data_IF_740808263072
#
_entry.id   IF_740808263072
#
_cell.length_a   1.000
_cell.length_b   1.000
_cell.length_c   1.000
_cell.angle_alpha   90.00
_cell.angle_beta   90.00
_cell.angle_gamma   90.00
#
_symmetry.space_group_name_H-M   'P 1'
#
loop_
_entity.id
_entity.type
_entity.pdbx_description
1 polymer ?
#
# COMPACT_ATOMS: atom_id res chain seq x y z
N UNK A 1 -1.95 -0.35 19.20
CA UNK A 1 -2.83 -0.67 18.33
C UNK A 1 -2.84 1.20 18.16
N UNK A 2 -1.41 2.07 18.06
CA UNK A 2 -1.41 3.29 17.30
C UNK A 2 -0.38 3.49 16.68
N UNK A 3 0.56 2.22 16.01
CA UNK A 3 1.56 2.40 14.89
C UNK A 3 1.02 2.00 13.42
N UNK A 4 -0.38 1.47 13.53
CA UNK A 4 -0.87 1.45 11.71
C UNK A 4 -1.55 3.06 11.36
N UNK A 5 -1.87 3.86 12.40
CA UNK A 5 -2.76 5.02 11.57
C UNK A 5 -1.23 5.94 11.12
N UNK A 6 -0.12 5.62 12.22
CA UNK A 6 1.07 6.71 11.93
C UNK A 6 1.44 5.94 10.54
N UNK A 7 1.78 5.14 10.18
CA UNK A 7 2.46 4.77 8.88
C UNK A 7 1.50 5.26 8.09
N UNK A 8 0.20 5.20 7.80
CA UNK A 8 -0.52 5.72 6.86
C UNK A 8 -0.43 7.20 6.38
N UNK A 9 -0.54 7.66 7.38
CA UNK A 9 0.15 8.93 6.85
C UNK A 9 0.85 9.61 6.52
N UNK A 10 2.67 8.39 6.68
CA UNK A 10 4.38 8.94 6.29
C UNK A 10 3.68 8.56 4.79
N UNK A 11 2.91 7.48 4.52
CA UNK A 11 3.19 7.26 3.19
C UNK A 11 2.63 8.37 1.66
N UNK A 12 1.75 9.42 2.46
CA UNK A 12 0.87 10.46 1.87
C UNK A 12 1.88 11.29 0.97
N UNK A 13 1.74 11.88 -0.20
CA UNK A 13 2.76 12.31 -0.93
C UNK A 13 3.95 11.96 -1.05
N UNK A 14 4.57 10.58 -1.13
CA UNK A 14 5.44 9.95 -1.66
C UNK A 14 5.55 9.80 -2.98
N UNK A 15 6.34 9.33 -3.62
CA UNK A 15 6.45 8.72 -5.01
C UNK A 15 6.39 7.36 -5.24
N UNK A 16 6.01 6.78 -6.00
CA UNK A 16 6.09 5.21 -6.02
C UNK A 16 7.36 4.20 -5.95
N UNK A 17 8.50 4.87 -6.45
CA UNK A 17 9.97 4.55 -6.30
C UNK A 17 10.19 4.71 -4.95
N UNK A 18 9.88 5.98 -3.95
CA UNK A 18 9.84 5.87 -2.59
C UNK A 18 9.35 4.63 -1.73
N UNK A 19 7.89 4.42 -2.10
CA UNK A 19 7.19 3.41 -1.31
C UNK A 19 8.00 2.23 -1.67
N UNK A 20 8.29 1.68 -3.00
CA UNK A 20 9.22 0.63 -2.92
C UNK A 20 10.48 0.02 -2.29
N UNK A 21 11.02 1.64 -1.70
CA UNK A 21 12.68 1.83 -1.63
C UNK A 21 12.46 1.24 0.57
N UNK A 22 10.32 1.77 0.72
CA UNK A 22 10.10 1.69 2.11
C UNK A 22 9.91 0.60 2.45
N UNK A 23 8.99 0.02 1.46
CA UNK A 23 8.21 -1.41 1.90
C UNK A 23 8.54 -2.55 0.84
N UNK A 24 9.67 -2.19 -0.03
CA UNK A 24 9.96 -3.88 -0.76
C UNK A 24 8.78 -3.41 -2.61
N UNK A 25 9.00 -4.36 -3.31
CA UNK A 25 8.17 -4.63 -4.03
C UNK A 25 6.90 -4.81 -3.36
N UNK A 26 5.37 -4.10 -4.53
CA UNK A 26 4.65 -4.51 -3.97
C UNK A 26 3.93 -5.76 -4.60
N UNK A 27 2.92 -6.46 -3.84
CA UNK A 27 3.11 -8.32 -4.31
C UNK A 27 1.94 -8.12 -5.30
N UNK A 28 1.62 -7.07 -5.32
CA UNK A 28 0.40 -6.58 -6.75
C UNK A 28 0.03 -5.40 -7.23
N UNK A 29 0.22 -5.22 -8.72
CA UNK A 29 0.47 -4.06 -9.45
C UNK A 29 -0.99 -3.98 -10.09
N UNK A 30 -2.50 -3.95 -9.45
CA UNK A 30 -3.30 -3.78 -10.84
C UNK A 30 -2.80 -2.95 -11.65
N UNK A 31 -3.09 -3.44 -13.25
CA UNK A 31 -3.14 -2.45 -14.70
C UNK A 31 -4.53 -2.11 -14.88
N UNK A 32 -5.62 -2.85 -13.90
CA UNK A 32 -6.97 -1.99 -14.00
C UNK A 32 -7.38 -1.04 -13.55
N UNK A 33 -8.01 -0.32 -13.40
CA UNK A 33 -8.26 1.08 -12.33
C UNK A 33 -7.33 1.90 -12.12
N UNK A 34 -7.57 3.01 -11.18
CA UNK A 34 -6.28 3.55 -10.72
C UNK A 34 -5.33 3.00 -10.14
N UNK A 35 -4.01 4.17 -10.26
CA UNK A 35 -2.90 2.84 -9.97
C UNK A 35 -2.92 3.11 -8.72
N UNK A 36 -2.82 1.47 -8.05
CA UNK A 36 -2.44 1.44 -6.49
C UNK A 36 -1.51 -0.02 -6.79
N UNK A 37 -1.06 -0.10 -5.37
CA UNK A 37 -0.04 -0.82 -4.83
C UNK A 37 0.08 -2.17 -4.07
N UNK A 38 -0.36 -2.95 -3.80
CA UNK A 38 -1.03 -3.75 -3.45
C UNK A 38 -0.04 -4.67 -2.09
N UNK A 39 -0.17 -4.67 -0.95
CA UNK A 39 0.98 -5.48 0.05
C UNK A 39 0.22 -6.67 0.75
N UNK A 40 0.38 -7.64 0.95
CA UNK A 40 -0.33 -8.86 1.53
C UNK A 40 0.40 -8.53 3.08
N UNK A 41 -0.36 -8.23 4.36
CA UNK A 41 -0.13 -8.41 5.65
C UNK A 41 -0.41 -9.10 6.63
N UNK A 42 0.48 -10.08 6.46
CA UNK A 42 0.27 -11.09 7.71
C UNK A 42 1.15 -12.35 7.66
N UNK A 43 0.96 -13.90 8.33
CA UNK A 43 2.31 -14.57 8.73
C UNK A 43 2.13 -15.72 8.47
N UNK A 44 0.92 -15.94 7.09
CA UNK A 44 0.56 -16.94 6.84
C UNK A 44 -0.10 -17.26 5.51
N UNK A 45 0.53 -18.35 4.67
CA UNK A 45 -0.32 -18.65 2.84
C UNK A 45 -1.93 -18.15 2.79
N UNK A 46 -2.67 -17.62 3.56
CA UNK A 46 -4.15 -16.85 3.04
C UNK A 46 -4.17 -15.85 4.05
N UNK A 47 -3.51 -14.77 3.53
CA UNK A 47 -3.43 -13.31 4.38
C UNK A 47 -4.69 -12.72 4.36
N UNK A 48 -5.39 -12.47 5.29
CA UNK A 48 -7.09 -11.80 4.98
C UNK A 48 -6.50 -10.17 4.86
N UNK A 49 -5.49 -9.83 5.15
CA UNK A 49 -5.37 -7.91 5.02
C UNK A 49 -4.13 -7.86 3.75
N UNK A 50 -5.02 -6.99 2.83
CA UNK A 50 -4.34 -6.23 1.71
C UNK A 50 -4.00 -5.07 2.08
N UNK A 51 -2.78 -3.82 2.37
CA UNK A 51 -2.82 -3.25 1.97
C UNK A 51 -2.52 -2.82 1.05
N UNK A 52 -3.14 -1.56 0.37
CA UNK A 52 -3.56 -0.66 -0.81
C UNK A 52 -2.73 0.55 -0.52
N UNK A 53 -1.97 0.77 -1.69
CA UNK A 53 -1.46 2.65 -1.53
C UNK A 53 -2.35 3.05 -2.96
N UNK A 54 -2.80 3.76 -3.05
CA UNK A 54 -3.36 4.60 -4.12
C UNK A 54 -2.71 6.07 -4.27
N UNK A 55 -2.39 5.97 -5.70
CA UNK A 55 -1.36 6.95 -6.34
C UNK A 55 -2.44 7.29 -7.19
N UNK A 56 -2.33 9.19 -7.14
CA UNK A 56 -2.87 9.80 -8.23
C UNK A 56 -1.44 10.99 -8.84
N UNK A 57 -1.49 10.83 -10.20
CA UNK A 57 -0.21 11.20 -10.54
C UNK A 57 1.16 10.92 -10.19
N UNK A 58 1.14 9.85 -10.12
CA UNK A 58 2.60 9.01 -9.81
C UNK A 58 2.83 9.39 -7.95
N UNK A 59 1.82 9.80 -6.96
CA UNK A 59 2.23 10.56 -5.80
C UNK A 59 1.11 9.61 -5.25
N UNK A 60 1.34 9.03 -3.96
CA UNK A 60 0.18 8.60 -2.77
C UNK A 60 -0.37 9.40 -2.83
N UNK A 61 -2.03 9.13 -2.78
CA UNK A 61 -3.05 9.79 -2.68
C UNK A 61 -3.63 9.18 -1.54
N UNK A 62 -3.69 8.06 -1.05
CA UNK A 62 -4.87 7.15 0.24
C UNK A 62 -3.82 6.34 -0.12
N UNK A 63 -4.26 5.92 1.23
CA UNK A 63 -3.29 4.21 2.28
C UNK A 63 -4.90 3.55 2.90
N UNK A 64 -4.88 2.39 2.23
CA UNK A 64 -6.47 1.84 3.33
C UNK A 64 -5.49 0.33 3.45
N UNK A 65 -6.03 -0.31 4.45
CA UNK A 65 -5.95 -1.73 4.72
C UNK A 65 -7.51 -2.65 4.47
N UNK A 66 -7.47 -3.41 3.20
CA UNK A 66 -8.49 -3.96 3.38
C UNK A 66 -8.59 -5.63 3.86
N UNK A 67 -9.91 -6.25 4.11
CA UNK A 67 -9.91 -7.31 4.35
C UNK A 67 -10.20 -8.46 3.17
N UNK A 68 -10.05 -8.94 2.65
CA UNK A 68 -10.10 -9.82 1.89
C UNK A 68 -11.24 -11.12 1.99
#
# INVERSE_FOLDING_TARGET
MIDDLQKEHQLIGKSEEEIIELLGEPARKPDSGPRRFEYYVGDSMIDPYVYEIIFNNGIVENTMVVEH
#
